data_IF_703472607055
#
_entry.id   IF_703472607055
#
_cell.length_a   1.000
_cell.length_b   1.000
_cell.length_c   1.000
_cell.angle_alpha   90.00
_cell.angle_beta   90.00
_cell.angle_gamma   90.00
#
_symmetry.space_group_name_H-M   'P 1'
#
loop_
_entity.id
_entity.type
_entity.pdbx_description
1 polymer ?
#
# COMPACT_ATOMS: atom_id res chain seq x y z
N UNK A 1 -4.37 -3.79 15.06
CA UNK A 1 -3.15 -4.12 14.34
C UNK A 1 -2.33 -2.95 14.36
N UNK A 2 -1.41 -3.03 15.73
CA UNK A 2 -0.64 -1.99 15.34
C UNK A 2 0.95 -1.59 14.22
N UNK A 3 0.52 -0.91 13.39
CA UNK A 3 1.50 -0.82 11.90
C UNK A 3 3.02 -0.88 12.13
N UNK A 4 3.62 -0.28 13.45
CA UNK A 4 4.76 -0.59 14.09
C UNK A 4 5.30 -1.94 14.31
N UNK A 5 4.18 -2.62 14.95
CA UNK A 5 4.77 -3.80 15.33
C UNK A 5 4.90 -5.04 13.71
N UNK A 6 4.03 -4.70 12.79
CA UNK A 6 4.21 -5.34 11.67
C UNK A 6 5.25 -4.90 11.20
N UNK A 7 5.90 -3.26 10.85
CA UNK A 7 7.27 -3.22 10.30
C UNK A 7 8.29 -4.01 10.54
N UNK A 8 8.67 -3.76 12.04
CA UNK A 8 9.37 -4.66 13.27
C UNK A 8 9.60 -5.69 12.52
N UNK A 9 8.26 -6.72 12.49
CA UNK A 9 8.26 -8.05 12.00
C UNK A 9 8.76 -8.32 10.98
N UNK A 10 8.43 -7.41 9.56
CA UNK A 10 8.92 -7.82 8.20
C UNK A 10 10.28 -7.08 8.37
N UNK A 11 10.81 -5.65 8.85
CA UNK A 11 11.76 -5.83 8.54
C UNK A 11 13.12 -6.77 9.36
N UNK A 12 12.76 -7.57 10.52
CA UNK A 12 13.35 -8.60 11.14
C UNK A 12 13.75 -9.81 10.20
N UNK A 13 12.78 -10.26 9.69
CA UNK A 13 12.04 -11.49 8.66
C UNK A 13 13.22 -11.25 7.78
N UNK A 14 13.42 -10.09 6.71
CA UNK A 14 13.98 -10.01 5.64
C UNK A 14 15.50 -9.22 6.20
N UNK A 15 16.07 -9.40 7.20
CA UNK A 15 17.18 -8.64 7.80
C UNK A 15 17.50 -6.79 7.23
N UNK A 16 16.58 -6.50 6.83
CA UNK A 16 16.66 -4.58 6.65
C UNK A 16 15.66 -3.53 7.26
N UNK A 17 16.40 -2.74 7.62
CA UNK A 17 15.75 -1.59 8.23
C UNK A 17 14.21 -1.71 8.22
N UNK A 18 13.40 -1.12 9.44
CA UNK A 18 12.37 -0.33 9.13
C UNK A 18 11.73 0.79 8.50
N UNK A 19 13.03 1.42 8.38
CA UNK A 19 12.91 2.40 7.06
C UNK A 19 12.89 1.91 5.87
N UNK A 20 13.57 0.96 5.64
CA UNK A 20 13.48 0.63 4.20
C UNK A 20 12.40 -0.07 3.68
N UNK A 21 11.79 -0.59 4.46
CA UNK A 21 10.44 -1.31 4.56
C UNK A 21 9.49 -0.19 4.35
N UNK A 22 9.62 0.41 4.95
CA UNK A 22 8.55 1.80 4.44
C UNK A 22 8.99 2.48 3.28
N UNK A 23 9.98 2.80 2.97
CA UNK A 23 10.83 3.57 1.73
C UNK A 23 9.80 2.63 0.82
N UNK A 24 10.54 1.32 0.45
CA UNK A 24 10.09 -0.06 -0.87
C UNK A 24 8.56 0.04 -0.81
N UNK A 25 7.65 -0.21 0.39
CA UNK A 25 6.39 -0.38 0.40
C UNK A 25 5.45 1.56 -0.47
N UNK A 26 6.28 2.14 0.07
CA UNK A 26 5.69 3.75 -0.66
C UNK A 26 6.56 4.04 -2.15
N UNK A 27 7.23 3.39 -2.59
CA UNK A 27 7.79 3.26 -3.52
C UNK A 27 6.96 2.55 -4.76
N UNK A 28 6.57 1.30 -4.54
CA UNK A 28 5.82 0.05 -4.75
C UNK A 28 4.42 0.65 -5.08
N UNK A 29 3.78 1.50 -4.01
CA UNK A 29 2.46 2.20 -4.08
C UNK A 29 2.64 3.39 -5.54
N UNK A 30 3.68 4.04 -5.09
CA UNK A 30 3.81 5.28 -5.64
C UNK A 30 4.32 4.61 -7.49
N UNK A 31 4.62 3.66 -7.51
CA UNK A 31 4.89 3.33 -9.06
C UNK A 31 4.00 2.47 -9.70
N UNK A 32 2.94 2.05 -9.04
CA UNK A 32 1.27 1.94 -9.14
C UNK A 32 0.82 2.84 -10.05
N UNK A 33 0.52 4.04 -9.07
CA UNK A 33 0.04 4.96 -8.91
C UNK A 33 -0.11 5.98 -10.46
N UNK A 34 1.50 6.25 -10.75
CA UNK A 34 2.36 7.01 -11.40
C UNK A 34 2.40 6.65 -13.08
N UNK A 35 2.62 5.23 -12.99
CA UNK A 35 2.49 4.59 -14.26
C UNK A 35 1.50 3.49 -14.68
N UNK A 36 0.25 4.05 -14.69
CA UNK A 36 -1.12 3.10 -14.35
C UNK A 36 -1.08 2.11 -16.10
N UNK A 37 -1.44 0.94 -16.16
CA UNK A 37 -1.45 1.00 -17.68
C UNK A 37 -2.39 1.26 -18.62
N UNK A 38 -1.96 0.92 -19.58
CA UNK A 38 -3.26 1.75 -20.66
C UNK A 38 -4.22 0.92 -20.55
N UNK A 39 -5.06 0.87 -19.85
CA UNK A 39 -6.23 -0.36 -20.10
C UNK A 39 -7.76 0.49 -19.88
N UNK A 40 -7.50 1.42 -20.77
CA UNK A 40 -8.87 2.36 -20.63
C UNK A 40 -9.09 3.08 -19.42
N UNK A 41 -8.14 3.57 -18.20
CA UNK A 41 -8.71 3.79 -17.05
C UNK A 41 -9.49 3.06 -16.05
N UNK A 42 -9.18 1.41 -16.34
CA UNK A 42 -10.08 0.54 -15.10
C UNK A 42 -9.12 0.56 -13.89
N UNK A 43 -8.04 0.36 -14.25
CA UNK A 43 -7.12 0.37 -13.12
C UNK A 43 -7.05 1.48 -12.28
N UNK A 44 -7.30 3.00 -13.04
CA UNK A 44 -7.15 4.31 -12.41
C UNK A 44 -8.78 4.23 -11.31
N UNK A 45 -9.75 3.88 -11.70
CA UNK A 45 -10.92 3.42 -10.90
C UNK A 45 -10.22 2.77 -9.83
N UNK A 46 -10.12 1.93 -9.85
CA UNK A 46 -10.13 0.78 -8.43
C UNK A 46 -8.89 1.58 -7.38
N UNK A 47 -7.53 2.13 -8.00
CA UNK A 47 -6.69 2.87 -7.51
C UNK A 47 -7.88 4.11 -6.58
N UNK A 48 -8.27 5.37 -7.56
CA UNK A 48 -9.47 5.98 -7.04
C UNK A 48 -9.82 5.74 -5.58
N UNK A 49 -11.08 4.25 -5.57
CA UNK A 49 -11.58 3.67 -4.27
C UNK A 49 -10.75 3.68 -2.99
N UNK A 50 -9.23 3.55 -2.91
CA UNK A 50 -8.69 4.03 -1.71
C UNK A 50 -8.41 4.73 -1.58
N UNK A 51 -8.89 5.62 -0.19
CA UNK A 51 -9.29 6.22 0.79
C UNK A 51 -7.96 7.08 1.18
N UNK A 52 -7.84 8.01 0.75
CA UNK A 52 -6.58 8.70 1.09
C UNK A 52 -6.71 9.87 1.31
N UNK A 53 -5.62 10.85 1.88
CA UNK A 53 -5.58 12.14 1.84
C UNK A 53 -4.81 12.86 1.12
N UNK A 54 -3.79 12.97 0.19
CA UNK A 54 -3.00 13.32 -0.32
C UNK A 54 -3.08 12.34 -1.77
N UNK A 55 -2.24 12.72 -2.90
CA UNK A 55 -2.57 11.72 -4.50
C UNK A 55 -1.81 10.96 -4.57
N UNK A 56 -1.26 10.41 -3.42
CA UNK A 56 -0.89 8.92 -3.44
C UNK A 56 -0.70 8.62 -2.06
N UNK A 57 -1.79 7.13 -1.85
CA UNK A 57 -1.92 6.79 -0.58
C UNK A 57 -0.48 6.58 0.15
N UNK A 58 -0.51 6.50 1.43
CA UNK A 58 0.38 6.01 2.56
C UNK A 58 0.34 4.65 2.41
N UNK A 59 1.41 3.73 2.92
CA UNK A 59 1.14 1.92 3.18
C UNK A 59 0.26 1.52 4.31
N UNK A 60 -0.13 2.83 5.04
CA UNK A 60 -0.87 2.61 6.65
C UNK A 60 -2.35 2.54 6.13
N UNK A 61 -2.64 3.54 5.12
CA UNK A 61 -4.23 3.85 4.06
C UNK A 61 -4.26 2.75 3.48
N UNK A 62 -3.20 2.37 2.38
CA UNK A 62 -3.41 1.13 1.63
C UNK A 62 -3.54 -0.12 2.03
N UNK A 63 -2.82 -0.75 3.18
CA UNK A 63 -3.04 -1.81 3.51
C UNK A 63 -4.22 -1.85 4.47
N UNK A 64 -5.14 -0.47 5.38
CA UNK A 64 -6.18 -0.25 5.98
C UNK A 64 -7.36 -0.91 4.65
N UNK A 65 -7.94 -0.31 3.73
CA UNK A 65 -8.29 -0.13 2.48
C UNK A 65 -8.13 -2.26 1.81
N UNK A 66 -7.06 -2.65 1.81
CA UNK A 66 -6.92 -3.81 1.43
C UNK A 66 -6.98 -4.46 2.47
N UNK A 67 -7.00 -4.56 3.43
CA UNK A 67 -7.72 -5.44 4.82
C UNK A 67 -9.06 -5.69 4.57
N UNK A 68 -10.01 -3.97 4.31
CA UNK A 68 -10.98 -4.47 4.68
C UNK A 68 -11.64 -5.26 3.58
N UNK A 69 -11.36 -4.50 1.72
CA UNK A 69 -11.52 -5.36 1.51
C UNK A 69 -11.76 -6.99 1.19
N UNK A 70 -10.68 -7.55 1.92
CA UNK A 70 -10.08 -9.16 1.63
C UNK A 70 -11.26 -9.49 2.95
N UNK A 71 -11.54 -8.82 3.92
CA UNK A 71 -12.49 -9.66 4.74
C UNK A 71 -13.79 -9.45 4.21
N UNK A 72 -14.18 -8.78 3.16
CA UNK A 72 -15.68 -8.50 2.75
C UNK A 72 -16.04 -9.42 1.98
N UNK A 73 -14.07 -10.12 1.24
CA UNK A 73 -13.95 -10.92 -0.12
C UNK A 73 -14.59 -12.39 0.79
N UNK A 74 -14.79 -12.78 2.50
CA UNK A 74 -15.08 -14.31 2.79
C UNK A 74 -16.13 -13.93 3.74
#
# INVERSE_FOLDING_TARGET
MSMRKIYREIARKNGVSVKDVKRDMQAAIAAAYQNPPKDGGVISAYQRQVPRKGEIPTPEEFIRYAAGKVRESV
#
